data_IF_704061738583
#
_entry.id   IF_704061738583
#
_cell.length_a   1.000
_cell.length_b   1.000
_cell.length_c   1.000
_cell.angle_alpha   90.00
_cell.angle_beta   90.00
_cell.angle_gamma   90.00
#
_symmetry.space_group_name_H-M   'P 1'
#
loop_
_entity.id
_entity.type
_entity.pdbx_description
1 polymer ?
#
# COMPACT_ATOMS: atom_id res chain seq x y z
N UNK A 1 38.69 19.06 17.07
CA UNK A 1 38.45 17.93 15.56
C UNK A 1 37.27 16.91 16.33
N UNK A 2 36.15 17.75 16.55
CA UNK A 2 34.85 16.77 17.45
C UNK A 2 34.70 15.79 16.04
N UNK A 3 34.52 14.81 16.49
CA UNK A 3 33.80 13.78 15.58
C UNK A 3 32.23 14.20 15.83
N UNK A 4 31.44 14.49 14.65
CA UNK A 4 30.16 14.75 14.43
C UNK A 4 29.34 13.12 14.54
N UNK A 5 29.14 12.60 15.61
CA UNK A 5 28.38 11.15 16.12
C UNK A 5 26.99 11.38 15.07
N UNK A 6 26.99 11.13 13.74
CA UNK A 6 25.80 11.15 13.33
C UNK A 6 25.03 9.89 13.81
N UNK A 7 24.07 10.15 14.64
CA UNK A 7 23.15 9.19 14.68
C UNK A 7 22.36 8.92 13.29
N UNK A 8 22.08 8.35 12.92
CA UNK A 8 21.24 7.99 11.80
C UNK A 8 20.35 7.45 11.96
N UNK A 9 19.37 8.86 12.01
CA UNK A 9 17.84 8.24 12.02
C UNK A 9 17.22 7.20 11.93
N UNK A 10 17.06 6.30 12.42
CA UNK A 10 16.32 4.60 11.91
C UNK A 10 14.88 5.22 11.42
N UNK A 11 14.84 6.11 10.90
CA UNK A 11 13.39 6.12 10.11
C UNK A 11 12.55 4.80 10.04
N UNK A 12 11.90 4.94 10.32
CA UNK A 12 10.46 3.77 10.24
C UNK A 12 9.82 4.44 9.12
N UNK A 13 9.67 3.20 7.99
CA UNK A 13 8.39 3.25 6.61
C UNK A 13 7.60 2.69 6.94
N UNK A 14 6.17 3.81 6.82
CA UNK A 14 4.71 2.83 7.09
C UNK A 14 3.99 3.20 5.61
N UNK A 15 3.99 2.27 4.77
CA UNK A 15 3.66 2.35 3.33
C UNK A 15 2.12 3.04 3.31
N UNK A 16 1.47 2.84 4.04
CA UNK A 16 -0.33 2.95 4.13
C UNK A 16 -0.24 3.42 5.15
N UNK A 17 -1.65 4.40 5.54
CA UNK A 17 -1.90 5.08 6.91
C UNK A 17 -3.27 5.87 6.77
N UNK A 18 -4.20 5.91 7.35
CA UNK A 18 -5.29 7.09 7.60
C UNK A 18 -4.87 7.98 8.58
N UNK A 19 -4.30 7.32 9.25
CA UNK A 19 -3.87 8.29 10.41
C UNK A 19 -2.99 9.47 9.93
N UNK A 20 -2.74 11.12 10.91
CA UNK A 20 -2.14 11.71 10.71
C UNK A 20 -0.34 11.37 11.05
N UNK A 21 0.63 11.60 10.25
CA UNK A 21 1.68 11.46 10.49
C UNK A 21 2.22 10.83 11.75
N UNK A 22 2.99 10.44 12.83
CA UNK A 22 4.02 10.27 14.15
C UNK A 22 5.02 11.33 13.32
N UNK A 23 5.49 12.38 13.98
CA UNK A 23 7.05 13.18 13.84
C UNK A 23 8.19 12.05 13.93
N UNK A 24 8.74 12.54 12.97
CA UNK A 24 9.69 11.24 13.08
C UNK A 24 9.91 9.87 12.01
N UNK A 25 9.02 9.22 11.27
CA UNK A 25 8.65 8.14 10.47
C UNK A 25 8.51 8.89 9.05
N UNK A 26 8.99 8.22 7.57
CA UNK A 26 8.56 8.05 6.68
C UNK A 26 7.23 7.26 6.34
N UNK A 27 6.29 8.18 6.41
CA UNK A 27 4.27 7.76 5.59
C UNK A 27 4.12 8.28 4.58
N UNK A 28 3.26 7.36 4.40
CA UNK A 28 2.18 7.64 2.91
C UNK A 28 0.60 7.83 3.47
N UNK A 29 0.38 8.71 3.42
CA UNK A 29 -1.16 8.64 4.33
C UNK A 29 -1.93 8.25 2.76
N UNK A 30 -2.90 7.82 3.20
CA UNK A 30 -4.10 7.67 2.39
C UNK A 30 -4.85 9.01 2.27
N UNK A 31 -5.14 9.66 1.02
CA UNK A 31 -6.02 10.32 1.04
C UNK A 31 -7.21 10.18 -0.03
N UNK A 32 -8.60 10.59 0.11
CA UNK A 32 -9.67 10.34 -0.99
C UNK A 32 -9.50 12.05 -1.61
N UNK A 33 -10.06 11.34 -2.86
CA UNK A 33 -10.18 12.40 -4.33
C UNK A 33 -10.31 13.99 -3.56
N UNK A 34 -11.19 13.79 -2.75
CA UNK A 34 -11.47 15.49 -2.26
C UNK A 34 -11.03 15.70 -1.04
N UNK A 35 -10.66 15.09 -0.67
CA UNK A 35 -9.90 15.64 1.20
C UNK A 35 -9.01 16.63 0.46
N UNK A 36 -9.11 17.57 1.35
CA UNK A 36 -7.55 18.37 1.50
C UNK A 36 -6.47 17.85 1.42
N UNK A 37 -5.30 18.26 0.64
CA UNK A 37 -3.97 17.55 1.20
C UNK A 37 -3.42 18.28 1.74
N UNK A 38 -2.78 17.61 3.01
CA UNK A 38 -1.96 18.25 3.64
C UNK A 38 -0.36 17.55 3.65
N UNK A 39 0.20 17.93 4.63
CA UNK A 39 2.21 18.35 4.46
C UNK A 39 2.39 16.60 4.72
N UNK A 40 3.54 16.15 3.24
CA UNK A 40 4.10 14.66 3.61
C UNK A 40 3.52 14.18 2.50
N UNK A 41 4.40 13.20 2.70
CA UNK A 41 3.72 12.01 1.29
C UNK A 41 2.54 11.49 1.08
N UNK A 42 1.82 10.81 0.19
CA UNK A 42 0.27 10.57 0.05
C UNK A 42 0.24 9.85 -0.84
N UNK A 43 -0.84 8.70 -0.84
CA UNK A 43 -1.36 8.18 -2.13
C UNK A 43 -2.77 8.56 -2.33
N UNK A 44 -3.44 8.89 -2.93
CA UNK A 44 -4.48 9.23 -4.13
C UNK A 44 -5.17 8.21 -5.34
N UNK A 45 -6.64 7.55 -4.57
CA UNK A 45 -7.32 6.51 -5.39
C UNK A 45 -8.68 6.64 -5.32
N UNK A 46 -9.30 5.69 -5.79
CA UNK A 46 -11.17 5.48 -6.00
C UNK A 46 -11.12 4.77 -5.08
N UNK A 47 -11.04 4.56 -3.87
CA UNK A 47 -11.47 3.32 -2.97
C UNK A 47 -13.00 2.40 -3.35
N UNK A 48 -12.93 1.20 -3.43
CA UNK A 48 -14.48 0.74 -3.66
C UNK A 48 -15.51 1.26 -2.68
N UNK A 49 -15.14 1.56 -1.48
CA UNK A 49 -16.36 1.89 -0.34
C UNK A 49 -17.11 3.45 -0.87
N UNK A 50 -16.60 4.22 -1.56
CA UNK A 50 -16.51 5.55 -1.44
C UNK A 50 -16.56 6.05 -2.74
N UNK A 51 -17.08 5.19 -3.39
CA UNK A 51 -17.90 6.39 -4.62
C UNK A 51 -19.24 5.84 -5.10
N UNK A 52 -19.86 6.78 -6.10
CA UNK A 52 -21.20 6.04 -6.23
C UNK A 52 -20.83 5.98 -8.16
N UNK A 53 -21.96 5.56 -8.64
CA UNK A 53 -22.02 5.53 -10.10
C UNK A 53 -21.86 6.96 -11.08
N UNK A 54 -22.44 7.99 -10.05
CA UNK A 54 -22.83 9.52 -10.37
C UNK A 54 -21.72 9.94 -10.36
N UNK A 55 -20.49 9.52 -9.27
CA UNK A 55 -19.50 10.67 -8.88
C UNK A 55 -18.56 10.16 -9.19
N UNK A 56 -17.85 9.06 -9.61
CA UNK A 56 -16.42 8.15 -9.77
C UNK A 56 -16.29 9.29 -11.00
N UNK A 57 -16.48 9.50 -11.80
CA UNK A 57 -15.73 10.58 -12.50
C UNK A 57 -15.35 12.09 -12.59
N UNK A 58 -16.07 12.12 -11.34
CA UNK A 58 -15.22 13.53 -11.17
C UNK A 58 -14.39 13.46 -10.04
N UNK A 59 -14.30 11.97 -9.20
CA UNK A 59 -13.44 11.57 -8.37
C UNK A 59 -12.23 11.19 -9.11
N UNK A 60 -12.48 10.65 -10.40
CA UNK A 60 -11.48 10.48 -11.15
C UNK A 60 -10.26 11.49 -11.46
N UNK A 61 -11.28 12.79 -11.87
CA UNK A 61 -10.61 14.11 -12.70
C UNK A 61 -9.38 15.13 -11.39
N UNK A 62 -9.92 14.40 -10.41
CA UNK A 62 -9.28 14.62 -9.15
C UNK A 62 -8.27 14.43 -8.94
N UNK A 63 -8.64 12.84 -9.11
CA UNK A 63 -6.89 11.88 -8.85
C UNK A 63 -6.02 11.93 -9.80
N UNK A 64 -6.26 12.37 -11.41
CA UNK A 64 -5.67 12.86 -12.06
C UNK A 64 -4.62 14.05 -12.32
N UNK A 65 -5.12 14.67 -11.25
CA UNK A 65 -4.71 16.11 -11.32
C UNK A 65 -3.49 16.06 -9.67
N UNK A 66 -4.26 15.24 -8.83
CA UNK A 66 -3.47 15.40 -7.47
C UNK A 66 -2.16 14.42 -7.68
N UNK A 67 -2.14 13.14 -8.31
CA UNK A 67 -1.07 12.35 -8.52
C UNK A 67 0.47 13.48 -9.31
N UNK A 68 0.08 14.06 -9.64
CA UNK A 68 1.12 14.95 -10.36
C UNK A 68 2.04 15.89 -9.28
N UNK A 69 1.36 15.98 -7.88
CA UNK A 69 1.48 16.48 -6.82
C UNK A 69 2.68 16.07 -6.59
N UNK A 70 3.93 16.35 -6.43
CA UNK A 70 5.72 16.69 -5.63
C UNK A 70 5.37 15.50 -4.38
N UNK A 71 4.56 15.30 -3.46
CA UNK A 71 4.66 14.49 -2.66
C UNK A 71 3.44 13.63 -2.62
N UNK A 72 2.54 13.15 -3.92
CA UNK A 72 2.03 11.93 -4.22
C UNK A 72 3.19 10.65 -4.43
N UNK A 73 3.37 10.03 -3.67
CA UNK A 73 4.17 9.06 -3.43
C UNK A 73 3.72 7.61 -4.17
N UNK A 74 2.16 7.49 -4.58
CA UNK A 74 1.33 6.04 -4.78
C UNK A 74 0.07 6.43 -5.15
N UNK A 75 -0.33 5.52 -6.21
CA UNK A 75 -1.84 5.99 -6.62
C UNK A 75 -2.60 5.08 -5.52
N UNK A 76 -3.77 5.20 -4.97
CA UNK A 76 -4.21 4.13 -4.12
C UNK A 76 -4.88 5.04 -2.94
N UNK A 77 -5.53 4.64 -2.08
CA UNK A 77 -6.20 2.84 -2.28
C UNK A 77 -7.02 3.17 -3.57
N UNK A 78 -6.95 2.03 -4.01
CA UNK A 78 -7.83 1.39 -5.33
C UNK A 78 -7.75 0.19 -5.02
N UNK A 79 -9.00 -0.65 -6.06
CA UNK A 79 -9.15 -1.86 -6.17
C UNK A 79 -9.87 -2.69 -5.99
N UNK A 80 -10.79 -3.66 -5.73
CA UNK A 80 -11.52 -4.60 -5.53
C UNK A 80 -12.57 -5.13 -4.30
N UNK A 81 -13.45 -5.03 -4.15
CA UNK A 81 -14.32 -5.53 -3.12
C UNK A 81 -15.49 -6.16 -3.34
N UNK A 82 -15.95 -7.52 -3.27
CA UNK A 82 -17.06 -8.12 -3.37
C UNK A 82 -18.06 -8.01 -2.30
N UNK A 83 -17.33 -7.19 -0.81
CA UNK A 83 -18.54 -6.91 -0.06
C UNK A 83 -19.05 -5.66 -0.18
N UNK A 84 -18.97 -4.67 -1.22
CA UNK A 84 -19.83 -3.39 -1.32
C UNK A 84 -20.70 -3.89 -2.31
N UNK A 85 -21.23 -2.49 -2.14
CA UNK A 85 -23.08 -2.85 -3.07
C UNK A 85 -22.65 -2.61 -4.87
N UNK A 86 -21.51 -2.17 -4.95
CA UNK A 86 -21.01 -2.29 -6.42
C UNK A 86 -20.95 -2.73 -7.34
N UNK A 87 -21.34 -3.47 -8.38
CA UNK A 87 -21.08 -4.09 -9.61
C UNK A 87 -19.46 -4.56 -9.48
N UNK A 88 -19.03 -5.50 -9.55
CA UNK A 88 -17.41 -5.91 -9.56
C UNK A 88 -16.90 -5.49 -10.97
N UNK A 89 -17.80 -5.52 -12.07
CA UNK A 89 -17.57 -5.03 -13.51
C UNK A 89 -17.29 -3.30 -13.27
N UNK A 90 -17.84 -2.35 -12.75
CA UNK A 90 -17.85 -1.18 -12.61
C UNK A 90 -16.12 -1.13 -11.58
N UNK A 91 -16.18 -1.14 -10.14
CA UNK A 91 -14.42 -1.69 -9.65
C UNK A 91 -14.10 -1.99 -11.21
N UNK A 92 -13.92 -3.33 -11.14
CA UNK A 92 -12.88 -3.36 -12.83
C UNK A 92 -12.78 -2.24 -13.34
N UNK A 93 -13.32 -1.61 -13.62
CA UNK A 93 -13.62 -0.56 -14.88
C UNK A 93 -12.61 0.68 -14.32
N UNK A 94 -12.77 0.94 -12.68
CA UNK A 94 -12.26 2.06 -12.58
C UNK A 94 -10.69 1.46 -11.59
N UNK A 95 -10.73 0.46 -11.64
CA UNK A 95 -9.65 0.04 -11.24
C UNK A 95 -8.86 -0.10 -12.38
N UNK A 96 -8.87 -0.57 -13.26
CA UNK A 96 -7.69 -0.52 -14.67
C UNK A 96 -7.92 0.79 -15.36
N UNK A 97 -8.12 1.74 -14.67
CA UNK A 97 -7.74 3.25 -14.78
C UNK A 97 -6.94 3.65 -14.15
N UNK A 98 -7.07 2.84 -12.78
CA UNK A 98 -5.76 3.29 -11.78
C UNK A 98 -4.29 2.48 -12.40
N UNK A 99 -4.55 1.25 -12.88
CA UNK A 99 -3.43 0.45 -13.59
C UNK A 99 -2.61 1.57 -14.71
N UNK A 100 -3.48 1.70 -15.53
CA UNK A 100 -3.11 2.40 -16.58
C UNK A 100 -2.40 4.00 -16.08
N UNK A 101 -3.06 4.96 -15.46
CA UNK A 101 -2.49 5.99 -14.75
C UNK A 101 -0.89 5.58 -14.28
N UNK A 102 -1.29 4.71 -13.20
CA UNK A 102 0.30 3.95 -12.39
C UNK A 102 1.46 3.64 -13.47
N UNK A 103 1.55 3.56 -14.52
CA UNK A 103 2.46 3.43 -15.66
C UNK A 103 2.88 4.26 -16.16
N UNK A 104 1.77 5.27 -16.53
CA UNK A 104 1.77 6.81 -17.05
C UNK A 104 2.84 7.57 -15.88
N UNK A 105 2.09 7.61 -15.19
CA UNK A 105 2.86 8.53 -13.69
C UNK A 105 4.32 7.94 -13.46
N UNK A 106 4.47 6.63 -13.59
CA UNK A 106 5.35 5.82 -12.98
C UNK A 106 5.37 5.68 -11.26
N UNK A 107 4.31 5.22 -10.95
CA UNK A 107 4.26 5.60 -9.30
C UNK A 107 3.59 4.33 -8.83
N UNK A 108 3.89 3.32 -7.77
CA UNK A 108 2.77 2.12 -7.18
C UNK A 108 1.75 2.27 -7.19
N UNK A 109 1.05 1.16 -7.32
CA UNK A 109 -0.63 0.79 -6.52
C UNK A 109 -0.52 0.38 -5.30
N UNK A 110 -1.32 1.44 -4.03
CA UNK A 110 -1.58 0.92 -3.04
C UNK A 110 -3.06 -0.15 -3.15
N UNK A 111 -2.93 -1.24 -3.04
CA UNK A 111 -4.44 -1.92 -3.29
C UNK A 111 -5.34 -2.74 -2.67
N UNK A 112 -6.22 -2.22 -2.08
CA UNK A 112 -7.38 -2.67 -1.55
C UNK A 112 -8.16 -4.54 -2.39
N UNK A 113 -8.24 -5.19 -2.03
CA UNK A 113 -8.37 -5.99 -2.37
C UNK A 113 -9.48 -7.40 -1.53
N UNK A 114 -11.14 -7.33 -1.68
CA UNK A 114 -11.16 -8.01 -0.28
C UNK A 114 -12.22 -9.27 -1.40
N UNK A 115 -12.42 -10.73 -1.11
CA UNK A 115 -12.52 -11.65 -2.08
C UNK A 115 -12.72 -11.93 -3.47
N UNK A 116 -11.43 -10.76 -4.22
CA UNK A 116 -11.37 -10.55 -5.34
C UNK A 116 -10.19 -10.77 -6.24
N UNK A 117 -9.49 -12.11 -5.41
CA UNK A 117 -7.70 -12.20 -5.24
C UNK A 117 -7.91 -12.85 -7.25
N UNK A 118 -8.82 -13.20 -7.69
CA UNK A 118 -9.04 -14.23 -8.86
C UNK A 118 -8.94 -13.39 -9.85
N UNK A 119 -9.46 -11.91 -10.40
CA UNK A 119 -9.97 -10.97 -10.82
C UNK A 119 -8.63 -10.00 -11.04
N UNK A 120 -8.38 -9.49 -9.50
CA UNK A 120 -6.87 -9.17 -9.06
C UNK A 120 -5.93 -9.57 -10.11
N UNK A 121 -5.40 -10.96 -9.72
CA UNK A 121 -4.80 -11.67 -10.43
C UNK A 121 -4.74 -11.92 -12.09
N UNK A 122 -6.27 -12.16 -12.68
CA UNK A 122 -6.24 -11.95 -13.71
C UNK A 122 -6.09 -10.59 -14.73
N UNK A 123 -6.12 -9.28 -13.93
CA UNK A 123 -5.95 -7.98 -14.28
C UNK A 123 -4.76 -7.68 -14.42
N UNK A 124 -3.45 -8.45 -13.48
CA UNK A 124 -1.84 -8.18 -13.29
C UNK A 124 -1.82 -9.05 -14.05
N UNK A 125 -2.01 -9.66 -14.77
CA UNK A 125 -1.48 -10.98 -16.14
C UNK A 125 -2.35 -10.23 -17.26
N UNK A 126 -2.79 -9.60 -17.58
CA UNK A 126 -3.91 -8.63 -18.55
C UNK A 126 -2.77 -7.54 -18.76
N UNK A 127 -2.49 -6.62 -17.85
CA UNK A 127 -1.83 -5.51 -17.82
C UNK A 127 -0.31 -5.51 -17.90
N UNK A 128 -0.07 -6.67 -17.06
CA UNK A 128 1.82 -6.59 -17.26
C UNK A 128 2.41 -5.71 -16.62
N UNK A 129 1.99 -5.10 -15.72
CA UNK A 129 2.14 -3.72 -15.22
C UNK A 129 3.97 -3.48 -14.63
N UNK A 130 4.82 -2.27 -15.23
CA UNK A 130 5.74 -2.26 -14.87
C UNK A 130 6.08 -2.12 -12.84
N UNK A 131 5.01 -1.02 -13.17
CA UNK A 131 5.32 -0.49 -11.60
C UNK A 131 4.52 -1.81 -10.34
N UNK A 132 5.22 -1.29 -9.35
CA UNK A 132 4.77 -2.00 -7.85
C UNK A 132 3.62 -2.48 -7.88
N UNK A 133 3.17 -3.40 -7.77
CA UNK A 133 1.26 -3.73 -6.80
C UNK A 133 1.41 -4.08 -5.52
N UNK A 134 1.52 -2.90 -4.70
CA UNK A 134 1.59 -3.47 -3.03
C UNK A 134 -0.28 -3.75 -2.89
N UNK A 135 -0.80 -5.34 -2.43
CA UNK A 135 -1.61 -5.37 -1.45
C UNK A 135 -1.76 -5.02 -0.14
N UNK A 136 -2.41 -3.52 0.31
CA UNK A 136 -2.30 -3.56 1.52
C UNK A 136 -3.47 -4.15 2.47
N UNK A 137 -3.21 -4.23 4.05
CA UNK A 137 -4.00 -5.34 4.71
C UNK A 137 -3.55 -6.65 4.96
N UNK A 138 -2.77 -7.21 4.25
CA UNK A 138 -2.65 -8.85 4.08
C UNK A 138 -3.10 -9.60 5.61
N UNK A 139 -4.06 -9.95 5.19
CA UNK A 139 -4.63 -10.84 6.49
C UNK A 139 -4.84 -12.55 6.23
N UNK A 140 -4.33 -13.00 4.70
CA UNK A 140 -4.61 -14.33 4.21
C UNK A 140 -3.87 -15.40 4.82
N UNK A 141 -3.82 -17.02 4.46
CA UNK A 141 -2.83 -17.98 4.67
C UNK A 141 -2.01 -17.91 3.67
N UNK A 142 -0.99 -18.83 3.74
CA UNK A 142 0.03 -19.04 2.89
C UNK A 142 -0.19 -19.04 1.42
N UNK A 143 -0.89 -19.92 1.04
CA UNK A 143 -1.56 -20.31 -0.32
C UNK A 143 -1.87 -19.51 -1.09
N UNK A 144 -2.36 -18.03 -0.59
CA UNK A 144 -2.83 -16.30 -0.92
C UNK A 144 -1.86 -15.58 -1.12
N UNK A 145 -0.83 -15.87 -0.12
CA UNK A 145 0.26 -14.68 -0.07
C UNK A 145 1.37 -15.48 -1.06
N UNK A 146 1.58 -17.12 -1.63
CA UNK A 146 2.61 -17.25 -2.32
C UNK A 146 1.75 -17.28 -3.90
N UNK A 147 0.74 -17.69 -4.16
CA UNK A 147 0.15 -16.78 -5.42
C UNK A 147 0.18 -15.50 -5.49
N UNK A 148 0.06 -14.68 -4.08
CA UNK A 148 0.14 -12.90 -5.20
C UNK A 148 1.57 -12.64 -5.26
N UNK A 149 2.48 -13.14 -3.95
CA UNK A 149 3.92 -13.02 -4.81
C UNK A 149 4.37 -13.74 -5.81
N UNK A 150 4.23 -14.67 -6.17
CA UNK A 150 4.54 -15.64 -7.48
C UNK A 150 3.89 -14.33 -8.75
N UNK A 151 2.63 -13.38 -8.58
CA UNK A 151 2.18 -12.66 -9.79
C UNK A 151 3.37 -11.16 -9.50
N UNK A 152 4.30 -11.56 -8.67
CA UNK A 152 5.02 -10.27 -8.33
C UNK A 152 3.77 -9.07 -7.65
N UNK A 153 3.54 -9.14 -6.88
CA UNK A 153 2.33 -8.59 -5.87
C UNK A 153 3.15 -8.47 -4.53
N UNK A 154 3.12 -7.50 -4.32
CA UNK A 154 4.07 -7.28 -2.70
C UNK A 154 2.72 -7.05 -1.48
N UNK A 155 3.17 -7.79 -0.41
CA UNK A 155 2.09 -7.63 0.73
C UNK A 155 2.40 -6.97 1.40
N UNK A 156 1.40 -6.22 2.17
CA UNK A 156 1.61 -4.89 3.32
C UNK A 156 1.00 -6.08 4.98
N UNK A 157 1.57 -5.66 5.63
CA UNK A 157 1.52 -6.54 6.97
C UNK A 157 1.34 -4.95 7.84
N UNK A 158 0.20 -4.92 8.47
CA UNK A 158 -0.46 -4.12 9.68
C UNK A 158 -0.65 -4.79 10.97
N UNK A 159 -1.80 -4.20 11.32
CA UNK A 159 -2.41 -5.03 12.90
C UNK A 159 -2.51 -6.95 13.18
N UNK A 160 -3.08 -7.20 12.06
CA UNK A 160 -2.69 -8.36 12.22
C UNK A 160 -1.44 -9.51 11.96
N UNK A 161 -0.61 -9.08 11.89
CA UNK A 161 0.71 -9.32 12.24
C UNK A 161 0.97 -9.48 13.38
N UNK A 162 0.55 -8.85 15.06
CA UNK A 162 0.36 -8.51 16.08
C UNK A 162 -0.14 -9.52 16.98
N UNK A 163 -1.39 -10.04 16.25
CA UNK A 163 -2.38 -10.89 17.03
C UNK A 163 -2.49 -12.26 16.01
N UNK A 164 -2.44 -12.42 14.96
CA UNK A 164 -2.96 -13.33 13.99
C UNK A 164 -2.11 -14.44 13.73
N UNK A 165 -1.65 -15.56 14.21
CA UNK A 165 -0.93 -16.24 13.94
C UNK A 165 -0.60 -17.06 12.76
N UNK A 166 -1.67 -17.21 12.14
CA UNK A 166 -1.36 -17.68 10.35
C UNK A 166 -0.62 -16.47 9.79
N UNK A 167 -1.16 -14.93 9.88
CA UNK A 167 -0.49 -14.03 9.38
C UNK A 167 1.35 -14.11 9.40
N UNK A 168 1.50 -14.82 11.20
CA UNK A 168 2.57 -14.43 11.69
C UNK A 168 3.75 -15.90 10.56
N UNK A 169 2.60 -16.57 10.82
CA UNK A 169 3.56 -17.68 9.93
C UNK A 169 3.96 -17.86 8.56
N UNK A 170 3.11 -16.91 7.46
CA UNK A 170 3.38 -16.18 6.08
C UNK A 170 4.27 -15.63 6.12
N UNK A 171 3.63 -14.45 7.24
CA UNK A 171 5.29 -13.37 7.28
C UNK A 171 6.66 -13.94 7.56
N UNK A 172 6.74 -14.60 7.85
CA UNK A 172 8.21 -15.83 8.58
C UNK A 172 8.93 -16.51 7.37
N UNK A 173 7.66 -17.23 6.33
CA UNK A 173 8.22 -17.47 5.12
C UNK A 173 8.09 -16.91 3.91
N UNK A 174 7.57 -15.87 3.83
CA UNK A 174 7.65 -14.85 2.42
C UNK A 174 9.19 -13.92 1.85
N UNK A 175 9.81 -14.36 1.11
CA UNK A 175 11.13 -13.70 0.62
C UNK A 175 11.03 -12.22 1.04
N UNK A 176 12.62 -11.93 1.63
CA UNK A 176 12.88 -10.51 1.34
C UNK A 176 12.19 -9.85 0.76
N UNK A 177 12.39 -8.20 0.48
CA UNK A 177 11.67 -7.66 -0.96
C UNK A 177 10.82 -7.64 -1.06
N UNK A 178 9.37 -9.05 -0.78
CA UNK A 178 8.05 -8.90 -0.69
C UNK A 178 7.02 -8.43 -0.26
N UNK A 179 7.10 -7.58 0.74
CA UNK A 179 6.73 -7.22 1.92
C UNK A 179 6.64 -5.88 2.32
N UNK A 180 6.09 -5.34 3.19
CA UNK A 180 6.11 -3.66 3.76
C UNK A 180 5.45 -3.76 5.20
N UNK A 181 5.24 -2.98 5.62
CA UNK A 181 4.84 -2.36 6.53
C UNK A 181 3.87 -1.55 6.80
N UNK A 182 2.74 -1.81 7.53
CA UNK A 182 1.82 -0.45 7.43
C UNK A 182 0.83 -0.37 8.74
N UNK A 183 0.05 0.63 8.95
CA UNK A 183 -0.69 1.24 10.09
C UNK A 183 -2.37 1.31 9.81
N UNK A 184 -1.95 1.28 8.63
CA UNK A 184 -3.87 1.44 8.00
C UNK A 184 -4.74 2.50 8.99
N UNK A 185 -5.86 1.97 9.66
CA UNK A 185 -6.49 2.75 10.28
C UNK A 185 -6.52 2.14 11.84
N UNK A 186 -5.79 1.58 12.08
CA UNK A 186 -5.56 0.49 13.65
C UNK A 186 -5.51 1.86 14.58
N UNK A 187 -4.39 3.42 14.32
CA UNK A 187 -4.39 3.90 15.53
C UNK A 187 -2.61 3.28 16.00
N UNK A 188 -2.23 2.70 15.81
CA UNK A 188 -1.19 1.78 16.66
C UNK A 188 -0.20 2.97 15.63
N UNK A 189 0.87 2.75 16.85
CA UNK A 189 2.32 3.19 16.51
C UNK A 189 2.91 2.13 15.39
N UNK A 190 3.72 2.51 14.20
CA UNK A 190 4.34 1.70 13.32
C UNK A 190 5.53 1.19 13.85
N UNK A 191 6.28 1.57 14.88
CA UNK A 191 7.20 1.15 15.54
C UNK A 191 6.67 -0.23 16.45
N UNK A 192 5.47 -0.54 16.85
CA UNK A 192 5.01 -1.68 17.13
C UNK A 192 4.58 -3.07 16.34
N UNK A 193 4.07 -2.64 15.13
CA UNK A 193 4.59 -3.45 13.76
C UNK A 193 6.08 -3.78 13.59
N UNK A 194 6.83 -2.93 13.61
CA UNK A 194 8.83 -3.00 13.22
C UNK A 194 9.10 -4.16 14.05
N UNK A 195 8.43 -3.93 15.54
CA UNK A 195 9.67 -4.51 16.41
C UNK A 195 8.64 -6.16 16.53
N UNK A 196 7.31 -6.22 16.06
CA UNK A 196 6.87 -7.35 15.63
C UNK A 196 7.44 -8.29 14.78
N UNK A 197 7.77 -7.54 14.02
CA UNK A 197 8.12 -8.05 12.41
C UNK A 197 9.87 -8.67 12.74
N UNK A 198 10.24 -7.49 13.33
CA UNK A 198 11.61 -8.08 13.59
C UNK A 198 11.95 -9.31 14.43
N UNK A 199 11.42 -9.40 15.63
CA UNK A 199 11.26 -10.62 16.22
C UNK A 199 10.41 -11.63 15.07
N UNK A 200 9.70 -11.61 15.07
CA UNK A 200 9.46 -13.04 13.87
C UNK A 200 10.84 -13.67 12.99
N UNK A 201 11.32 -12.68 12.50
CA UNK A 201 12.28 -13.03 11.59
C UNK A 201 13.74 -13.33 12.12
N UNK A 202 14.00 -12.54 13.24
CA UNK A 202 15.00 -12.86 14.23
C UNK A 202 15.87 -11.23 13.71
N UNK A 203 15.55 -10.52 12.86
CA UNK A 203 16.49 -9.20 12.24
C UNK A 203 16.65 -8.27 13.63
N UNK A 204 17.23 -7.75 13.58
CA UNK A 204 18.32 -6.57 14.04
C UNK A 204 17.28 -5.48 13.55
N UNK A 205 17.39 -5.30 12.41
CA UNK A 205 17.02 -4.25 11.57
C UNK A 205 16.08 -4.55 10.18
N UNK A 206 15.11 -3.89 9.99
CA UNK A 206 14.21 -3.72 8.50
C UNK A 206 14.52 -2.62 7.51
N UNK A 207 14.88 -2.52 6.43
CA UNK A 207 15.14 -1.61 5.68
C UNK A 207 14.10 -1.85 4.43
N UNK A 208 14.00 -0.70 3.59
CA UNK A 208 12.86 -0.69 2.49
C UNK A 208 14.02 0.21 1.38
N UNK A 209 14.13 -0.39 -0.03
CA UNK A 209 14.57 0.24 -1.20
C UNK A 209 13.78 1.26 -1.49
N UNK A 210 13.65 2.38 -0.86
CA UNK A 210 12.90 3.22 -1.11
C UNK A 210 12.43 3.58 -2.78
N UNK A 211 13.77 4.21 -3.65
CA UNK A 211 13.81 4.17 -5.04
C UNK A 211 13.20 2.89 -6.23
N UNK A 212 13.36 1.69 -5.58
CA UNK A 212 12.58 0.95 -6.32
C UNK A 212 11.30 0.42 -5.90
N UNK A 213 10.51 1.24 -5.44
CA UNK A 213 9.23 1.71 -5.56
C UNK A 213 9.20 2.45 -5.91
N UNK A 214 9.69 3.92 -6.38
CA UNK A 214 9.35 4.86 -6.79
C UNK A 214 9.33 6.08 -5.77
N UNK A 215 9.93 5.70 -4.53
CA UNK A 215 9.65 6.94 -3.91
C UNK A 215 10.87 7.69 -3.85
N UNK A 216 10.89 9.11 -4.84
CA UNK A 216 11.91 9.53 -4.75
C UNK A 216 11.77 10.74 -3.09
N UNK A 217 12.84 10.44 -2.42
CA UNK A 217 13.00 11.40 -1.40
C UNK A 217 14.36 12.35 -1.72
#
# INVERSE_FOLDING_TARGET
MQLLNSKTLNLLFDIHTHNESSSGNIVIRNELPFSINKEGFFSVGIHPWYFSEDDWQSQWETVTKKVKYEHCAAIGECGLDRNVKYPLSLQQTIFERHILLSEEVKKPLIIHCVKAYSELISLKKKYQPQQPWILHGFNKNQAVATTLINENIKLSFGKSLLTNITVQEVFKSIPEGSYFLETDDSGLDIAEIYQKAKQLRGLVQIQFDYPKIGIMM
#
